data_IF_925420492012
#
_entry.id   IF_925420492012
#
_cell.length_a   1.000
_cell.length_b   1.000
_cell.length_c   1.000
_cell.angle_alpha   90.00
_cell.angle_beta   90.00
_cell.angle_gamma   90.00
#
_symmetry.space_group_name_H-M   'P 1'
#
loop_
_entity.id
_entity.type
_entity.pdbx_description
1 polymer ?
#
# COMPACT_ATOMS: atom_id res chain seq x y z
N UNK A 1 -0.95 -10.96 0.69
CA UNK A 1 0.41 -10.48 -0.22
C UNK A 1 1.52 -10.17 0.93
N UNK A 2 3.17 -9.83 0.45
CA UNK A 2 3.73 -9.29 1.36
C UNK A 2 4.35 -7.75 0.79
N UNK A 3 5.18 -7.11 2.24
CA UNK A 3 5.13 -5.52 1.82
C UNK A 3 6.00 -5.45 0.44
N UNK A 4 6.48 -6.52 -0.02
CA UNK A 4 7.45 -5.99 -1.44
C UNK A 4 6.07 -6.52 -2.55
N UNK A 5 5.54 -7.07 -2.42
CA UNK A 5 4.30 -7.37 -3.45
C UNK A 5 3.26 -6.45 -3.45
N UNK A 6 2.90 -5.78 -2.30
CA UNK A 6 1.88 -4.69 -2.19
C UNK A 6 2.73 -3.33 -2.79
N UNK A 7 3.91 -2.66 -2.15
CA UNK A 7 4.64 -1.68 -2.92
C UNK A 7 4.60 -2.10 -4.61
N UNK A 8 5.10 -3.43 -5.05
CA UNK A 8 5.31 -3.17 -6.49
C UNK A 8 3.29 -2.81 -6.85
N UNK A 9 2.78 -3.86 -6.87
CA UNK A 9 1.27 -3.58 -6.86
C UNK A 9 0.71 -2.02 -6.76
N UNK A 10 1.55 -1.31 -5.91
CA UNK A 10 1.14 0.09 -5.82
C UNK A 10 1.91 0.81 -6.57
N UNK A 11 2.97 0.34 -7.03
CA UNK A 11 4.00 1.32 -8.03
C UNK A 11 4.71 2.06 -7.20
N UNK A 12 4.95 1.77 -6.12
CA UNK A 12 5.89 2.23 -5.12
C UNK A 12 7.16 1.46 -4.78
N UNK A 13 8.21 2.80 -3.65
CA UNK A 13 8.92 1.84 -2.94
C UNK A 13 8.85 1.48 -1.74
N UNK A 14 9.01 0.52 -1.39
CA UNK A 14 8.90 -0.48 0.09
C UNK A 14 9.14 0.79 1.11
N UNK A 15 10.61 1.23 1.82
CA UNK A 15 10.09 2.25 1.92
C UNK A 15 9.46 3.19 2.22
N UNK A 16 8.78 3.49 1.13
CA UNK A 16 7.73 4.35 1.12
C UNK A 16 6.24 3.73 1.76
N UNK A 17 6.15 2.74 1.52
CA UNK A 17 4.72 1.98 1.79
C UNK A 17 4.83 1.82 3.47
N UNK A 18 6.13 1.23 3.76
CA UNK A 18 6.14 1.31 5.24
C UNK A 18 5.83 2.69 5.95
N UNK A 19 6.88 3.81 5.42
CA UNK A 19 6.38 5.24 5.94
C UNK A 19 5.09 5.52 6.11
N UNK A 20 4.02 5.34 5.17
CA UNK A 20 3.00 5.63 4.85
C UNK A 20 2.06 4.68 6.08
N UNK A 21 2.36 4.01 6.15
CA UNK A 21 1.72 3.07 6.99
C UNK A 21 2.01 3.30 8.49
N UNK A 22 2.70 3.42 8.08
CA UNK A 22 3.39 3.79 9.81
C UNK A 22 2.88 5.22 10.21
N UNK A 23 2.82 6.39 9.20
CA UNK A 23 2.75 7.75 9.71
C UNK A 23 0.77 7.70 9.50
N UNK A 24 0.48 6.53 9.32
CA UNK A 24 -1.00 6.36 9.49
C UNK A 24 -1.88 7.03 7.88
N UNK A 25 -0.93 7.19 7.17
CA UNK A 25 -1.23 7.66 5.55
C UNK A 25 -2.03 6.35 4.51
N UNK A 26 -1.93 5.65 5.12
CA UNK A 26 -1.90 3.95 4.56
C UNK A 26 -2.92 2.95 5.46
N UNK A 27 -4.45 2.45 5.30
CA UNK A 27 -4.64 1.35 6.74
C UNK A 27 -3.39 0.57 6.99
N UNK A 28 -3.48 -0.04 8.47
CA UNK A 28 -2.52 -0.84 8.34
C UNK A 28 -2.40 -2.65 7.82
N UNK A 29 -1.40 -3.03 7.90
CA UNK A 29 -1.60 -4.40 7.28
C UNK A 29 -2.41 -5.67 7.93
N UNK A 30 -3.53 -5.89 7.00
CA UNK A 30 -4.25 -7.32 7.76
C UNK A 30 -4.45 -8.29 8.62
N UNK A 31 -2.74 -8.28 8.45
CA UNK A 31 -1.96 -9.66 9.17
C UNK A 31 -0.69 -9.43 9.51
N UNK A 32 -0.43 -9.70 10.61
CA UNK A 32 1.06 -9.71 11.45
C UNK A 32 1.34 -11.11 12.09
N UNK A 33 2.47 -11.60 11.29
CA UNK A 33 2.54 -13.34 11.74
C UNK A 33 3.56 -12.71 13.02
N UNK A 34 3.69 -14.08 13.59
CA UNK A 34 4.69 -14.62 14.83
C UNK A 34 6.14 -13.89 14.38
N UNK A 35 6.64 -13.50 13.36
CA UNK A 35 7.63 -13.22 13.00
C UNK A 35 8.10 -11.73 12.96
N UNK A 36 6.94 -11.17 13.06
CA UNK A 36 7.08 -9.36 12.32
C UNK A 36 6.45 -9.22 11.12
N UNK A 37 6.69 -10.25 10.02
CA UNK A 37 6.05 -10.16 8.49
C UNK A 37 4.60 -9.83 8.52
N UNK A 38 4.77 -8.49 7.84
CA UNK A 38 3.26 -8.05 7.65
C UNK A 38 2.54 -8.04 6.26
N UNK A 39 1.79 -8.54 6.09
CA UNK A 39 0.66 -9.30 4.91
C UNK A 39 -0.48 -8.51 4.73
N UNK A 40 -0.38 -8.04 3.50
CA UNK A 40 -1.99 -7.53 2.97
C UNK A 40 -2.72 -8.31 2.31
N UNK A 41 -4.20 -8.21 2.33
CA UNK A 41 -5.12 -8.98 1.84
C UNK A 41 -5.19 -8.15 0.24
N UNK A 42 -6.39 -8.09 -0.59
CA UNK A 42 -6.58 -8.09 -2.21
C UNK A 42 -7.84 -6.35 -1.21
N UNK A 43 -8.80 -6.36 -0.07
CA UNK A 43 -9.42 -5.37 -0.22
C UNK A 43 -8.67 -4.62 0.41
N UNK A 44 -7.76 -4.42 0.92
CA UNK A 44 -6.22 -3.31 1.81
C UNK A 44 -5.73 -2.72 0.38
N UNK A 45 -5.43 -4.15 -0.35
CA UNK A 45 -4.98 -3.22 -1.75
C UNK A 45 -5.80 -2.26 -2.61
N UNK A 46 -6.93 -2.49 -2.68
CA UNK A 46 -8.30 -1.66 -3.39
C UNK A 46 -7.94 -0.57 -2.46
N UNK A 47 -8.02 -0.60 -1.14
CA UNK A 47 -8.28 0.85 -0.33
C UNK A 47 -6.96 1.50 -0.50
N UNK A 48 -5.79 1.03 -0.17
CA UNK A 48 -4.18 1.85 -0.81
C UNK A 48 -4.23 2.11 -2.27
N UNK A 49 -4.75 1.48 -3.12
CA UNK A 49 -4.85 2.29 -4.23
C UNK A 49 -5.77 3.07 -4.13
N UNK A 50 -6.54 3.24 -3.79
CA UNK A 50 -7.73 4.80 -4.05
C UNK A 50 -6.77 5.88 -3.14
N UNK A 51 -6.43 5.79 -2.06
CA UNK A 51 -5.56 6.82 -1.23
C UNK A 51 -4.56 7.37 -2.07
N UNK A 52 -3.51 6.03 -2.49
CA UNK A 52 -2.66 6.90 -3.55
C UNK A 52 -3.00 7.19 -4.77
N UNK A 53 -3.85 6.75 -5.29
CA UNK A 53 -5.01 8.27 -6.71
C UNK A 53 -5.19 9.18 -5.86
N UNK A 54 -5.98 9.67 -4.91
CA UNK A 54 -6.72 10.47 -4.19
C UNK A 54 -5.37 11.51 -4.54
N UNK A 55 -4.03 11.00 -3.45
CA UNK A 55 -3.20 11.53 -3.08
C UNK A 55 -1.56 11.96 -4.40
N UNK A 56 -1.91 10.95 -5.67
CA UNK A 56 -1.64 12.09 -7.20
C UNK A 56 -2.02 12.50 -7.32
N UNK A 57 -2.53 14.15 -7.47
CA UNK A 57 -3.21 14.97 -8.57
C UNK A 57 -2.58 14.97 -9.74
N UNK A 58 -3.30 14.13 -10.73
CA UNK A 58 -2.98 13.97 -12.50
C UNK A 58 -1.66 13.00 -12.48
N UNK A 59 -2.08 11.60 -12.41
CA UNK A 59 -2.22 11.15 -14.00
C UNK A 59 -3.51 10.46 -14.42
N UNK A 60 -4.33 11.09 -14.78
CA UNK A 60 -5.44 10.78 -16.07
C UNK A 60 -4.29 10.25 -17.03
N UNK A 61 -4.12 9.35 -16.88
CA UNK A 61 -3.38 8.66 -18.79
C UNK A 61 -5.17 9.19 -19.53
N UNK A 62 -5.24 9.77 -20.23
CA UNK A 62 -5.96 10.13 -21.58
C UNK A 62 -6.37 8.72 -21.93
N UNK A 63 -7.81 8.27 -22.15
CA UNK A 63 -7.64 7.49 -23.34
C UNK A 63 -8.96 7.61 -24.32
#
# INVERSE_FOLDING_TARGET
>A
MTTNQAAKQLGMKVGQLVSWVQRGALPPPSFIDNNGVRYFDQDWLKKAQEIVKSRKPGREDKK
#
